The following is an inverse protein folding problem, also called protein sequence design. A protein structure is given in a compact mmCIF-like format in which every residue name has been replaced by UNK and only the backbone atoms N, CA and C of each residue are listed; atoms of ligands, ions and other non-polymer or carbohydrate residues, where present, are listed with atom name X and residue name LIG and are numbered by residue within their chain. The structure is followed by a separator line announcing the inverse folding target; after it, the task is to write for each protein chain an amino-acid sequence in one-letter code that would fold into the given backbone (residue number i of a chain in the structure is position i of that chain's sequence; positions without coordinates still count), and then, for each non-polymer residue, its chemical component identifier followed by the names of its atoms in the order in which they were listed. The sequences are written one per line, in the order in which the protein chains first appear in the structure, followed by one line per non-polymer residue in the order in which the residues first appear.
data_IF_816972676244
#
_entry.id   IF_816972676244
#
_cell.length_a   1.000
_cell.length_b   1.000
_cell.length_c   1.000
_cell.angle_alpha   90.00
_cell.angle_beta   90.00
_cell.angle_gamma   90.00
#
_symmetry.space_group_name_H-M   'P 1'
#
loop_
_entity.id
_entity.type
_entity.pdbx_description
1 polymer ?
#
# COMPACT_ATOMS: atom_id res chain seq x y z
N UNK A 1 -23.12 -9.86 -11.56
CA UNK A 1 -23.61 -8.68 -10.77
C UNK A 1 -23.71 -7.10 -11.63
N UNK A 2 -24.99 -6.86 -11.47
CA UNK A 2 -25.70 -5.54 -12.39
C UNK A 2 -24.99 -4.17 -11.42
N UNK A 3 -24.11 -3.68 -12.55
CA UNK A 3 -23.65 -2.58 -12.10
C UNK A 3 -24.86 -1.24 -12.41
N UNK A 4 -25.04 -0.77 -11.53
CA UNK A 4 -26.12 0.07 -11.87
C UNK A 4 -25.29 1.72 -12.07
N UNK A 5 -25.30 2.06 -13.66
CA UNK A 5 -24.56 3.53 -13.10
C UNK A 5 -25.50 4.70 -14.03
N UNK A 6 -25.45 5.76 -13.06
CA UNK A 6 -26.96 6.64 -13.16
C UNK A 6 -26.49 7.50 -14.66
N UNK A 7 -27.08 8.12 -15.16
CA UNK A 7 -27.11 8.77 -16.23
C UNK A 7 -25.99 10.45 -15.54
N UNK A 8 -26.25 10.54 -14.41
CA UNK A 8 -25.40 11.61 -13.65
C UNK A 8 -24.09 11.10 -13.76
N UNK A 9 -24.00 9.75 -13.84
CA UNK A 9 -22.35 9.89 -13.34
C UNK A 9 -21.53 9.12 -14.87
N UNK A 10 -22.21 9.68 -16.38
CA UNK A 10 -21.65 9.63 -17.27
C UNK A 10 -22.24 10.57 -18.45
N UNK A 11 -21.62 11.81 -17.91
CA UNK A 11 -22.49 13.62 -18.22
C UNK A 11 -23.13 13.15 -19.70
N UNK A 12 -21.64 12.56 -20.60
CA UNK A 12 -21.81 12.62 -22.15
C UNK A 12 -23.20 11.65 -22.18
N UNK A 13 -23.56 10.51 -21.61
CA UNK A 13 -24.67 9.86 -21.91
C UNK A 13 -25.99 10.63 -21.98
N UNK A 14 -26.07 12.18 -21.53
CA UNK A 14 -27.22 13.09 -21.88
C UNK A 14 -26.72 14.16 -22.93
N UNK A 15 -25.99 13.95 -23.58
CA UNK A 15 -25.96 14.29 -24.45
C UNK A 15 -26.36 13.86 -25.99
N UNK A 16 -26.62 12.53 -25.83
CA UNK A 16 -27.13 12.05 -26.87
C UNK A 16 -28.79 12.05 -27.12
N UNK A 17 -28.66 12.31 -28.39
CA UNK A 17 -30.39 12.80 -28.40
C UNK A 17 -31.36 11.53 -28.65
N UNK A 18 -32.68 11.55 -27.59
CA UNK A 18 -33.22 10.23 -27.17
C UNK A 18 -34.07 9.23 -28.54
N UNK A 19 -33.78 10.19 -29.79
CA UNK A 19 -34.00 9.21 -30.86
C UNK A 19 -32.83 8.52 -31.45
N UNK A 20 -31.51 8.76 -30.96
CA UNK A 20 -29.88 8.23 -31.12
C UNK A 20 -30.37 6.93 -30.16
N UNK A 21 -30.34 7.45 -28.73
CA UNK A 21 -30.33 6.86 -28.13
C UNK A 21 -30.66 4.98 -28.49
N UNK A 22 -31.73 4.67 -28.68
CA UNK A 22 -32.41 3.27 -28.59
C UNK A 22 -31.52 2.70 -30.37
N UNK A 23 -30.37 3.77 -30.79
CA UNK A 23 -30.18 2.79 -32.16
C UNK A 23 -29.02 2.50 -31.65
N UNK A 24 -28.05 2.63 -30.36
CA UNK A 24 -26.76 2.62 -30.03
C UNK A 24 -26.69 1.33 -29.19
N UNK A 25 -25.61 0.98 -28.66
CA UNK A 25 -25.31 -0.27 -28.41
C UNK A 25 -24.80 -0.29 -27.29
N UNK A 26 -24.26 0.04 -25.94
CA UNK A 26 -23.65 -0.32 -24.88
C UNK A 26 -22.86 -1.43 -24.83
N UNK A 27 -21.12 -1.16 -25.02
CA UNK A 27 -20.33 -2.22 -24.86
C UNK A 27 -19.85 -2.04 -23.37
N UNK A 28 -19.97 -2.74 -22.26
CA UNK A 28 -19.24 -2.77 -21.20
C UNK A 28 -17.50 -3.14 -21.13
N UNK A 29 -17.19 -2.31 -20.19
CA UNK A 29 -15.74 -2.81 -20.73
C UNK A 29 -14.88 -4.51 -20.42
N UNK A 30 -15.64 -5.11 -20.03
CA UNK A 30 -15.56 -6.97 -19.63
C UNK A 30 -16.03 -6.92 -21.27
N UNK A 31 -17.07 -6.96 -22.04
CA UNK A 31 -17.19 -7.55 -23.18
C UNK A 31 -16.60 -6.82 -24.23
N UNK A 32 -16.28 -5.81 -23.91
CA UNK A 32 -15.17 -5.03 -24.64
C UNK A 32 -14.08 -5.66 -25.09
N UNK A 33 -13.48 -6.12 -23.44
CA UNK A 33 -12.05 -6.55 -24.07
C UNK A 33 -12.09 -8.60 -24.30
N UNK A 34 -13.57 -8.82 -24.03
CA UNK A 34 -14.05 -9.86 -24.65
C UNK A 34 -14.06 -10.68 -25.88
N UNK A 35 -14.50 -9.49 -26.70
CA UNK A 35 -14.73 -8.88 -27.88
C UNK A 35 -14.17 -9.57 -28.70
N UNK A 36 -13.71 -10.47 -29.97
CA UNK A 36 -12.49 -10.38 -30.99
C UNK A 36 -12.97 -9.32 -32.09
N UNK A 37 -14.00 -8.44 -31.76
CA UNK A 37 -14.44 -7.57 -33.14
C UNK A 37 -13.49 -6.22 -32.40
N UNK A 38 -13.85 -6.08 -30.87
CA UNK A 38 -12.92 -4.66 -30.73
C UNK A 38 -11.52 -4.87 -30.28
N UNK A 39 -11.07 -6.04 -30.07
CA UNK A 39 -9.52 -6.40 -29.90
C UNK A 39 -8.74 -5.41 -30.27
N UNK A 40 -8.00 -4.77 -29.39
CA UNK A 40 -6.92 -3.91 -30.00
C UNK A 40 -7.33 -2.42 -30.21
N UNK A 41 -8.98 -2.03 -29.87
CA UNK A 41 -9.48 -0.75 -29.84
C UNK A 41 -9.53 -0.16 -28.55
N UNK A 42 -9.43 1.32 -28.30
CA UNK A 42 -9.89 1.88 -27.46
C UNK A 42 -11.19 1.85 -27.16
N UNK A 43 -11.30 1.39 -25.53
CA UNK A 43 -12.83 1.34 -25.29
C UNK A 43 -13.79 3.02 -24.92
N UNK A 44 -14.54 2.67 -25.87
CA UNK A 44 -15.70 3.93 -26.30
C UNK A 44 -16.30 4.14 -25.52
N UNK A 45 -17.33 2.74 -24.85
CA UNK A 45 -18.45 2.94 -24.72
C UNK A 45 -20.10 2.80 -25.42
N UNK A 46 -20.37 3.80 -26.17
CA UNK A 46 -21.24 3.63 -26.78
C UNK A 46 -21.18 3.05 -28.60
N UNK A 47 -21.51 2.60 -29.11
CA UNK A 47 -20.57 2.19 -30.98
C UNK A 47 -22.67 2.23 -31.63
N UNK A 48 -22.19 2.75 -32.78
CA UNK A 48 -23.19 2.79 -33.46
C UNK A 48 -23.41 1.01 -34.41
N UNK A 49 -22.06 0.77 -34.89
CA UNK A 49 -21.93 -0.30 -35.17
C UNK A 49 -20.86 -0.70 -34.34
N UNK A 50 -19.83 -2.45 -35.05
CA UNK A 50 -18.75 -2.91 -34.33
C UNK A 50 -17.69 -1.73 -34.38
N UNK A 51 -17.64 -1.43 -35.30
CA UNK A 51 -16.24 -0.70 -36.08
C UNK A 51 -16.41 0.62 -35.85
N UNK A 52 -17.84 1.04 -35.43
CA UNK A 52 -17.81 2.68 -35.24
C UNK A 52 -18.89 2.79 -34.03
N UNK A 53 -17.95 3.54 -33.05
CA UNK A 53 -17.89 4.32 -31.69
C UNK A 53 -18.83 5.96 -32.18
N UNK A 54 -19.94 6.03 -31.35
CA UNK A 54 -20.44 6.75 -31.14
C UNK A 54 -20.21 8.17 -30.55
N UNK A 55 -19.37 8.26 -29.90
CA UNK A 55 -17.89 8.80 -29.25
C UNK A 55 -16.95 9.37 -29.64
N UNK A 56 -16.00 10.31 -30.12
CA UNK A 56 -14.83 10.10 -30.31
C UNK A 56 -13.97 10.36 -29.60
N UNK A 57 -14.07 9.99 -28.69
CA UNK A 57 -13.14 9.87 -27.02
C UNK A 57 -13.64 8.93 -26.58
N UNK A 58 -12.80 8.36 -25.64
CA UNK A 58 -13.40 7.51 -24.28
C UNK A 58 -14.60 7.71 -23.48
N UNK A 59 -15.55 6.77 -23.18
CA UNK A 59 -16.55 7.30 -22.16
C UNK A 59 -16.21 7.27 -20.59
N UNK A 60 -16.56 8.63 -20.45
CA UNK A 60 -15.74 9.06 -18.94
C UNK A 60 -16.89 8.66 -18.12
N UNK A 61 -16.49 7.91 -17.25
CA UNK A 61 -17.41 7.61 -15.73
C UNK A 61 -17.06 8.22 -14.68
N UNK A 62 -17.72 9.15 -14.24
CA UNK A 62 -17.59 10.38 -13.06
C UNK A 62 -18.79 9.99 -12.16
N UNK A 63 -17.67 9.00 -11.23
CA UNK A 63 -18.69 8.52 -10.35
C UNK A 63 -18.58 9.45 -9.20
N UNK A 64 -19.70 10.12 -8.83
CA UNK A 64 -20.10 10.79 -7.54
C UNK A 64 -20.01 9.40 -6.52
N UNK A 65 -19.21 9.98 -5.45
CA UNK A 65 -19.14 9.35 -3.99
C UNK A 65 -19.98 9.40 -3.32
N UNK A 66 -21.20 8.38 -3.67
CA UNK A 66 -23.02 8.50 -2.54
C UNK A 66 -22.78 7.93 -0.94
N UNK A 67 -21.89 8.60 -0.89
CA UNK A 67 -21.75 8.17 0.87
C UNK A 67 -23.20 8.14 1.65
N UNK A 68 -23.77 6.87 1.97
CA UNK A 68 -24.65 6.66 2.95
C UNK A 68 -24.68 7.31 4.02
N UNK A 69 -26.51 7.65 4.47
CA UNK A 69 -26.19 8.79 5.84
C UNK A 69 -25.79 7.66 6.87
N UNK A 70 -24.84 8.42 7.93
CA UNK A 70 -24.34 8.01 8.83
C UNK A 70 -22.71 7.35 8.45
N UNK A 71 -22.22 7.56 7.07
CA UNK A 71 -20.60 7.72 7.01
C UNK A 71 -20.25 8.99 7.47
N UNK A 72 -19.17 8.69 8.22
CA UNK A 72 -17.65 9.82 8.90
C UNK A 72 -16.91 9.94 7.45
N UNK A 73 -16.92 11.43 7.06
CA UNK A 73 -15.91 11.74 6.29
C UNK A 73 -15.51 12.35 6.86
N UNK A 74 -14.14 12.50 7.03
CA UNK A 74 -12.85 13.19 7.30
C UNK A 74 -12.79 14.33 6.38
N UNK A 75 -12.58 15.58 6.33
CA UNK A 75 -12.42 16.79 5.78
C UNK A 75 -11.46 17.74 6.09
N UNK A 76 -10.41 17.33 7.29
CA UNK A 76 -10.02 18.28 7.88
C UNK A 76 -8.39 18.39 6.69
N UNK A 77 -8.13 19.71 6.81
CA UNK A 77 -6.44 20.43 6.36
C UNK A 77 -5.73 19.27 6.17
N UNK A 78 -5.51 18.69 4.91
CA UNK A 78 -4.64 17.50 4.44
C UNK A 78 -3.41 17.75 3.43
N UNK A 79 -2.21 17.31 3.47
CA UNK A 79 -1.64 17.45 3.17
C UNK A 79 -0.86 16.02 2.59
N UNK A 80 -0.70 16.40 0.97
CA UNK A 80 -0.44 15.21 -0.14
C UNK A 80 1.17 15.43 -0.98
N UNK A 81 2.17 15.17 -0.48
CA UNK A 81 3.79 15.74 -0.28
C UNK A 81 3.73 14.27 -1.45
N UNK A 82 5.10 14.48 -2.61
CA UNK A 82 5.43 13.55 -2.86
C UNK A 82 6.97 14.15 -2.91
N UNK A 83 8.28 13.64 -3.13
CA UNK A 83 9.46 13.74 -3.20
C UNK A 83 10.04 12.22 -3.91
N UNK A 84 10.06 12.71 -5.05
CA UNK A 84 10.71 12.34 -6.36
C UNK A 84 12.02 12.33 -6.91
N UNK A 85 12.88 11.03 -7.34
CA UNK A 85 13.76 11.37 -7.65
C UNK A 85 13.84 11.88 -9.10
N UNK A 86 14.42 12.99 -10.15
CA UNK A 86 14.04 13.35 -11.38
C UNK A 86 14.33 12.48 -12.49
N UNK A 87 14.44 11.37 -12.69
CA UNK A 87 14.82 10.36 -13.61
C UNK A 87 13.46 8.94 -13.39
N UNK A 88 12.77 9.19 -12.55
CA UNK A 88 11.27 8.58 -11.89
C UNK A 88 9.93 9.43 -12.47
N UNK A 89 9.18 8.93 -13.49
CA UNK A 89 8.02 9.14 -13.84
C UNK A 89 7.03 9.15 -12.45
N UNK A 90 6.40 10.69 -12.17
CA UNK A 90 5.17 10.70 -11.05
C UNK A 90 4.02 9.99 -11.47
N UNK A 91 4.20 10.42 -12.79
CA UNK A 91 2.53 10.24 -13.46
C UNK A 91 2.10 8.52 -13.44
N UNK A 92 1.02 8.21 -12.73
CA UNK A 92 0.19 6.93 -12.96
C UNK A 92 0.49 6.08 -11.38
N UNK A 93 1.53 7.14 -11.08
CA UNK A 93 2.12 6.72 -9.41
C UNK A 93 0.89 6.61 -8.41
N UNK A 94 1.10 6.05 -7.63
CA UNK A 94 0.23 5.91 -6.26
C UNK A 94 0.00 7.30 -5.60
N UNK A 95 0.84 7.96 -5.81
CA UNK A 95 0.56 9.89 -5.84
C UNK A 95 -0.52 10.30 -6.36
N UNK A 96 -0.90 10.01 -7.48
CA UNK A 96 -1.99 10.10 -8.75
C UNK A 96 -3.29 9.77 -8.47
N UNK A 97 -3.41 8.63 -7.92
CA UNK A 97 -4.28 7.62 -7.01
C UNK A 97 -4.94 7.83 -6.29
N UNK A 98 -3.68 8.79 -5.22
CA UNK A 98 -4.25 9.53 -4.00
C UNK A 98 -4.96 11.00 -4.18
N UNK A 99 -4.79 11.52 -5.07
CA UNK A 99 -5.02 12.17 -5.42
C UNK A 99 -6.40 12.70 -6.09
N UNK A 100 -6.42 11.53 -6.73
CA UNK A 100 -8.25 11.12 -7.93
C UNK A 100 -8.79 10.93 -6.41
N UNK A 101 -8.74 10.01 -5.55
CA UNK A 101 -9.38 9.48 -4.90
C UNK A 101 -9.93 10.52 -3.45
N UNK A 102 -8.76 11.52 -3.36
CA UNK A 102 -9.11 12.54 -2.85
C UNK A 102 -10.08 13.79 -2.66
N UNK A 103 -9.87 14.09 -4.42
CA UNK A 103 -10.39 15.28 -5.37
C UNK A 103 -12.22 15.26 -4.91
N UNK A 104 -12.48 13.60 -4.87
CA UNK A 104 -14.16 14.23 -4.43
C UNK A 104 -14.68 14.13 -3.49
N UNK A 105 -13.63 14.34 -2.45
CA UNK A 105 -13.94 14.11 -0.91
C UNK A 105 -13.64 16.37 -0.39
N UNK A 106 -12.50 16.06 -1.13
CA UNK A 106 -11.98 17.76 -0.79
C UNK A 106 -12.28 18.50 -1.44
N UNK A 107 -12.66 18.82 -3.16
CA UNK A 107 -12.41 19.53 -3.34
C UNK A 107 -13.17 20.87 -3.46
N UNK A 108 -14.01 20.75 -2.73
CA UNK A 108 -15.05 22.30 -2.13
C UNK A 108 -14.64 22.88 -1.09
N UNK A 109 -13.37 22.56 -0.36
CA UNK A 109 -13.69 23.15 0.78
C UNK A 109 -11.93 23.45 0.89
N UNK A 110 -11.07 23.83 -0.35
CA UNK A 110 -9.32 23.83 -0.61
C UNK A 110 -8.95 23.32 0.97
N UNK A 111 -9.64 22.36 1.28
CA UNK A 111 -8.35 21.64 2.57
C UNK A 111 -7.78 20.60 2.44
N UNK A 112 -7.26 20.51 0.64
CA UNK A 112 -5.92 19.19 0.47
C UNK A 112 -5.04 20.01 -0.27
N UNK A 113 -4.62 20.14 0.32
CA UNK A 113 -3.12 21.00 -0.01
C UNK A 113 -1.68 20.16 -1.28
N UNK A 114 -1.40 20.18 -2.08
CA UNK A 114 -0.53 19.06 -2.43
C UNK A 114 0.51 19.37 -3.31
N UNK A 115 1.65 18.84 -3.19
CA UNK A 115 3.21 19.28 -3.62
C UNK A 115 4.14 18.09 -4.31
N UNK A 116 4.67 18.16 -4.86
CA UNK A 116 5.40 17.71 -6.09
C UNK A 116 7.21 18.56 -5.77
N UNK A 117 7.39 17.39 -5.31
CA UNK A 117 9.24 17.84 -4.94
C UNK A 117 10.28 16.66 -5.62
N UNK A 118 10.75 17.54 -6.68
CA UNK A 118 11.76 16.47 -7.60
C UNK A 118 13.20 16.74 -7.05
N UNK A 119 13.97 15.88 -6.84
CA UNK A 119 15.38 15.88 -6.36
C UNK A 119 16.21 15.23 -7.19
N UNK A 120 17.29 15.78 -7.31
CA UNK A 120 18.50 15.23 -8.02
C UNK A 120 19.93 16.23 -7.52
N UNK A 121 20.47 15.55 -6.68
CA UNK A 121 21.68 16.30 -5.38
C UNK A 121 23.20 16.20 -6.44
N UNK A 122 23.23 15.28 -7.31
CA UNK A 122 24.51 14.86 -8.60
C UNK A 122 25.29 16.94 -8.84
N UNK A 123 24.09 17.70 -9.02
CA UNK A 123 25.17 18.92 -9.48
C UNK A 123 25.77 19.78 -8.15
N UNK A 124 26.72 20.47 -9.03
CA UNK A 124 26.71 21.92 -7.76
C UNK A 124 25.88 22.96 -7.65
N UNK A 125 25.45 23.28 -6.71
CA UNK A 125 24.42 24.44 -6.25
C UNK A 125 22.93 23.42 -6.28
N UNK A 126 22.48 22.10 -6.36
CA UNK A 126 21.68 21.51 -6.74
C UNK A 126 20.74 21.34 -4.78
N UNK A 127 21.76 20.91 -3.76
CA UNK A 127 20.97 20.78 -2.85
C UNK A 127 20.82 22.26 -1.81
N UNK A 128 21.29 23.60 -2.51
CA UNK A 128 21.06 24.84 -2.26
C UNK A 128 19.37 25.37 -2.69
N UNK A 129 19.65 24.92 -3.97
CA UNK A 129 18.37 24.87 -4.73
C UNK A 129 17.55 24.26 -4.01
N UNK A 130 17.28 22.75 -4.27
CA UNK A 130 16.40 21.74 -3.43
C UNK A 130 16.16 22.00 -2.07
N UNK A 131 16.88 22.47 -0.99
CA UNK A 131 16.60 23.27 0.44
C UNK A 131 15.62 24.84 0.48
N UNK A 132 16.06 25.21 -0.82
CA UNK A 132 15.46 26.69 -0.74
C UNK A 132 13.77 25.77 -1.35
N UNK A 133 13.70 24.88 -2.38
CA UNK A 133 11.86 24.39 -2.90
C UNK A 133 11.36 23.72 -1.23
N UNK A 134 12.41 22.61 -0.63
CA UNK A 134 11.65 22.60 0.38
C UNK A 134 11.04 23.37 2.08
N UNK A 135 12.28 24.67 2.05
CA UNK A 135 11.35 25.49 2.42
C UNK A 135 10.95 26.55 2.83
N UNK A 136 10.65 26.71 1.09
CA UNK A 136 9.24 27.47 0.44
C UNK A 136 7.64 26.52 0.69
N UNK A 137 8.33 24.69 0.49
CA UNK A 137 6.71 24.22 1.10
C UNK A 137 6.55 24.16 2.52
N UNK A 138 7.47 24.23 3.11
CA UNK A 138 7.27 24.22 4.66
C UNK A 138 6.84 25.38 5.32
N UNK A 139 7.57 26.66 4.70
CA UNK A 139 6.59 27.83 4.56
C UNK A 139 4.69 27.86 4.42
N UNK A 140 4.39 27.39 2.86
CA UNK A 140 3.07 27.28 2.52
C UNK A 140 2.26 26.04 3.48
N UNK A 141 3.12 24.71 3.55
CA UNK A 141 2.40 24.16 4.28
C UNK A 141 1.75 24.95 6.05
N UNK A 142 2.69 25.27 6.30
CA UNK A 142 2.18 26.23 8.30
C UNK A 142 1.67 27.04 7.44
N UNK A 143 1.08 28.08 7.02
CA UNK A 143 0.14 28.99 6.33
C UNK A 143 -1.33 28.17 6.14
N UNK A 144 -0.88 26.65 5.85
CA UNK A 144 -2.62 26.30 5.25
C UNK A 144 -3.03 25.09 6.44
N UNK A 145 -2.45 25.39 8.05
CA UNK A 145 -3.63 24.90 9.30
C UNK A 145 -3.65 23.03 8.90
N UNK A 146 -2.47 22.68 8.11
CA UNK A 146 -2.65 21.33 8.37
C UNK A 146 -2.78 20.20 9.43
N UNK A 147 -3.27 19.29 9.56
CA UNK A 147 -3.82 17.90 10.75
C UNK A 147 -3.22 16.97 10.05
N UNK A 148 -3.31 16.47 9.13
CA UNK A 148 -2.73 15.22 8.29
C UNK A 148 -2.13 15.26 6.93
N UNK A 149 -1.08 13.98 7.18
CA UNK A 149 -0.74 14.64 6.00
C UNK A 149 -0.39 12.77 4.75
N UNK A 150 0.15 12.97 4.21
CA UNK A 150 1.07 11.48 3.57
C UNK A 150 2.04 12.17 2.20
N UNK A 151 3.29 11.24 2.76
CA UNK A 151 4.91 11.86 2.31
C UNK A 151 4.91 10.45 1.54
N UNK A 152 4.97 11.35 0.43
CA UNK A 152 5.68 9.94 -0.80
C UNK A 152 7.15 10.13 -0.87
N UNK A 153 7.99 8.80 -0.66
CA UNK A 153 9.33 9.09 -1.63
C UNK A 153 9.87 7.96 -2.56
N UNK A 154 9.69 8.55 -3.95
CA UNK A 154 9.72 7.77 -5.13
C UNK A 154 11.27 7.62 -5.72
N UNK A 155 11.82 6.89 -5.24
CA UNK A 155 13.25 6.74 -5.42
C UNK A 155 13.78 5.45 -5.60
N UNK A 156 15.01 4.95 -5.86
CA UNK A 156 15.56 3.60 -5.99
C UNK A 156 16.26 3.36 -5.12
N UNK A 157 16.56 2.08 -5.03
CA UNK A 157 17.66 1.62 -4.38
C UNK A 157 18.57 0.82 -4.73
N UNK A 158 19.60 0.93 -3.94
CA UNK A 158 20.96 -0.06 -4.51
C UNK A 158 21.17 -1.28 -4.33
N UNK A 159 21.03 -2.79 -5.10
CA UNK A 159 20.37 -3.59 -5.11
C UNK A 159 21.54 -4.65 -4.13
N UNK A 160 22.86 -3.93 -3.66
CA UNK A 160 23.64 -4.55 -2.94
C UNK A 160 23.13 -4.29 -1.60
N UNK A 161 22.90 -3.37 -1.18
CA UNK A 161 22.64 -2.68 0.16
C UNK A 161 21.58 -2.41 0.51
N UNK A 162 20.37 -2.17 -0.19
CA UNK A 162 18.93 -1.78 -0.30
C UNK A 162 18.89 -0.23 0.32
N UNK A 163 20.19 1.00 -0.19
CA UNK A 163 20.23 2.18 0.28
C UNK A 163 19.85 3.24 -0.77
N UNK A 164 18.74 4.23 0.20
CA UNK A 164 18.09 4.90 -1.18
C UNK A 164 19.08 5.83 -1.75
N UNK A 165 18.96 6.36 -3.04
CA UNK A 165 19.26 7.27 -4.30
C UNK A 165 18.95 8.53 -3.69
N UNK A 166 19.52 9.36 -3.59
CA UNK A 166 19.52 10.81 -3.60
C UNK A 166 19.88 11.69 -4.72
N UNK A 167 20.60 10.51 -5.62
CA UNK A 167 20.75 11.06 -7.54
C UNK A 167 20.35 10.16 -8.05
N UNK A 168 20.77 9.99 -9.49
CA UNK A 168 19.91 9.41 -10.44
C UNK A 168 21.17 7.48 -10.21
N UNK A 169 22.58 8.24 -10.03
CA UNK A 169 23.42 7.55 -9.65
C UNK A 169 24.51 6.83 -9.05
N UNK A 170 23.57 7.52 -7.17
CA UNK A 170 24.21 7.81 -6.02
C UNK A 170 22.90 7.67 -5.06
N UNK A 171 23.66 6.30 -4.56
CA UNK A 171 22.85 6.34 -3.22
C UNK A 171 24.18 6.82 -1.34
N UNK A 172 22.89 6.96 -0.67
CA UNK A 172 23.66 7.32 0.57
C UNK A 172 22.58 6.73 1.76
N UNK A 173 23.24 6.82 3.11
CA UNK A 173 22.66 6.61 4.01
C UNK A 173 21.47 6.64 4.16
N UNK A 174 20.63 6.51 5.44
CA UNK A 174 19.33 7.13 5.45
C UNK A 174 19.33 8.26 6.15
N UNK A 175 20.60 8.38 7.15
CA UNK A 175 20.59 9.66 7.77
C UNK A 175 20.66 11.11 6.83
N UNK A 176 21.71 10.59 6.24
CA UNK A 176 22.23 11.47 4.93
C UNK A 176 20.80 11.55 3.74
N UNK A 177 20.38 10.38 3.65
CA UNK A 177 19.10 11.01 2.59
C UNK A 177 18.02 12.07 3.58
N UNK A 178 17.34 11.64 4.45
CA UNK A 178 16.83 12.13 5.58
C UNK A 178 17.27 13.92 5.68
N UNK A 179 18.26 13.82 6.23
CA UNK A 179 18.77 15.11 6.02
C UNK A 179 19.15 16.30 5.26
N UNK A 180 19.24 15.33 3.82
CA UNK A 180 19.89 16.03 2.69
C UNK A 180 18.47 16.17 1.62
N UNK A 181 17.89 14.80 1.34
CA UNK A 181 16.59 15.03 0.53
C UNK A 181 15.32 15.35 1.27
N UNK A 182 14.89 15.30 2.54
CA UNK A 182 13.63 15.33 3.04
C UNK A 182 14.10 17.01 4.06
N UNK A 183 15.50 16.46 4.75
CA UNK A 183 15.46 18.06 5.96
C UNK A 183 14.69 18.06 6.97
N UNK A 184 15.80 18.60 8.24
CA UNK A 184 15.34 18.55 9.46
C UNK A 184 13.52 19.68 9.75
N UNK A 185 13.63 20.73 8.77
CA UNK A 185 12.45 21.90 8.83
C UNK A 185 11.23 20.93 8.54
N UNK A 186 11.67 19.90 7.58
CA UNK A 186 10.15 19.43 7.03
C UNK A 186 9.85 18.24 7.94
N UNK A 187 10.63 17.64 8.26
CA UNK A 187 10.71 16.08 9.48
C UNK A 187 9.77 17.13 10.67
N UNK A 188 10.65 18.24 10.83
CA UNK A 188 9.85 18.84 12.30
C UNK A 188 8.51 19.14 12.19
N UNK A 189 8.10 20.08 10.70
CA UNK A 189 7.07 20.21 10.86
C UNK A 189 5.86 18.81 10.73
N UNK A 190 6.06 17.97 10.31
CA UNK A 190 5.70 16.65 9.46
C UNK A 190 4.78 15.86 11.37
N UNK A 191 5.79 15.97 12.39
CA UNK A 191 5.69 15.49 13.78
C UNK A 191 4.18 16.30 14.37
N UNK A 192 4.00 17.46 13.93
CA UNK A 192 3.01 17.69 14.46
C UNK A 192 1.62 17.70 13.82
N UNK A 193 1.54 16.55 12.66
CA UNK A 193 0.63 15.85 12.38
C UNK A 193 -0.11 14.45 12.17
N UNK A 194 -0.61 14.10 11.94
CA UNK A 194 -1.01 12.61 11.80
C UNK A 194 -0.28 12.41 10.23
N UNK A 195 0.49 11.80 10.54
CA UNK A 195 1.53 11.52 9.48
C UNK A 195 2.16 10.13 8.84
N UNK A 196 1.56 9.81 7.83
CA UNK A 196 1.77 8.45 6.85
C UNK A 196 2.97 8.46 5.65
N UNK A 197 4.26 8.06 5.95
CA UNK A 197 5.45 7.94 4.84
C UNK A 197 5.12 6.71 4.39
N UNK A 198 5.60 6.67 2.53
CA UNK A 198 5.30 6.09 2.02
C UNK A 198 6.74 5.68 1.49
N UNK A 199 7.45 4.89 1.58
CA UNK A 199 8.72 4.63 1.00
C UNK A 199 8.26 3.50 -0.86
N UNK A 200 8.08 4.26 -1.34
CA UNK A 200 7.67 3.81 -3.44
C UNK A 200 9.17 3.70 -3.86
N UNK A 201 10.01 2.67 -3.19
CA UNK A 201 11.19 2.73 -3.76
C UNK A 201 11.39 1.27 -4.64
N UNK A 202 11.86 1.70 -5.94
CA UNK A 202 12.40 0.17 -6.79
C UNK A 202 13.58 -0.11 -6.03
N UNK A 203 13.66 -1.87 -5.87
CA UNK A 203 14.90 -2.34 -5.02
C UNK A 203 14.57 -2.46 -4.08
N UNK A 204 15.77 -3.04 -3.24
CA UNK A 204 15.79 -3.96 -2.10
C UNK A 204 15.69 -3.28 -1.12
N UNK A 205 14.44 -2.00 -1.14
CA UNK A 205 15.22 -1.09 0.24
C UNK A 205 14.55 -1.99 1.79
N UNK A 206 13.49 -2.62 1.76
CA UNK A 206 13.52 -3.14 2.80
C UNK A 206 13.48 -4.83 2.79
N UNK A 207 14.72 -5.53 2.01
CA UNK A 207 14.74 -6.66 1.94
C UNK A 207 17.07 -6.95 1.76
N UNK A 208 17.37 -5.95 1.37
CA UNK A 208 18.73 -6.04 1.32
C UNK A 208 19.55 -6.00 2.69
N UNK A 209 20.56 -6.88 2.84
CA UNK A 209 21.59 -6.52 3.78
C UNK A 209 20.84 -5.89 5.36
N UNK A 210 21.47 -4.41 5.65
CA UNK A 210 20.80 -3.96 6.99
C UNK A 210 20.07 -2.83 6.61
N UNK A 211 19.59 -2.61 5.41
CA UNK A 211 18.79 -1.38 4.77
C UNK A 211 17.24 -1.03 5.95
N UNK A 212 16.74 -2.14 6.21
CA UNK A 212 15.07 -2.28 6.75
C UNK A 212 15.75 -1.89 8.79
N UNK A 213 16.77 -2.26 8.87
CA UNK A 213 17.28 -2.01 10.31
C UNK A 213 17.57 -0.65 10.53
N UNK A 214 19.08 0.16 9.86
CA UNK A 214 18.76 1.18 9.40
C UNK A 214 18.19 2.27 9.21
N UNK A 215 17.03 2.20 8.44
CA UNK A 215 15.49 2.75 8.09
C UNK A 215 15.05 2.72 9.45
N UNK A 216 14.62 1.50 10.50
CA UNK A 216 14.16 1.86 11.62
C UNK A 216 14.60 2.44 13.00
N UNK A 217 16.08 2.54 12.48
CA UNK A 217 16.39 3.02 13.84
C UNK A 217 16.84 4.38 12.97
N UNK A 218 16.94 4.94 12.09
CA UNK A 218 16.34 6.61 11.85
C UNK A 218 15.42 6.86 11.98
N UNK A 219 14.43 6.18 11.67
CA UNK A 219 12.91 6.38 11.95
C UNK A 219 12.44 7.15 13.50
N UNK A 220 13.11 6.04 14.04
CA UNK A 220 13.11 6.11 15.65
C UNK A 220 13.75 7.90 15.96
N UNK A 221 14.99 7.58 15.71
CA UNK A 221 15.81 8.89 15.85
C UNK A 221 15.05 9.96 15.29
N UNK A 222 14.42 9.80 14.41
CA UNK A 222 13.48 11.18 13.60
C UNK A 222 12.11 11.49 13.96
N UNK A 223 12.13 10.46 15.10
CA UNK A 223 10.29 10.26 15.37
C UNK A 223 9.31 9.93 14.61
N UNK A 224 9.89 9.65 13.69
CA UNK A 224 8.54 8.91 12.43
C UNK A 224 7.82 8.17 12.49
N UNK A 225 6.49 7.95 13.11
CA UNK A 225 5.56 7.11 13.64
C UNK A 225 5.32 6.22 12.15
N UNK A 226 4.84 6.41 11.14
CA UNK A 226 4.45 5.70 10.36
C UNK A 226 5.30 5.54 8.80
N UNK A 227 5.14 4.58 8.54
CA UNK A 227 6.21 3.88 7.55
C UNK A 227 6.04 2.95 6.53
N UNK A 228 5.41 3.39 5.29
CA UNK A 228 4.97 1.99 5.15
C UNK A 228 6.11 1.75 3.33
N UNK A 229 6.36 0.64 3.38
CA UNK A 229 7.56 0.30 2.28
C UNK A 229 7.07 -1.11 1.87
N UNK A 230 8.02 -1.29 0.53
CA UNK A 230 7.26 -2.54 -0.50
C UNK A 230 9.09 -3.17 -1.02
N UNK A 231 8.96 -4.58 -0.52
CA UNK A 231 9.91 -5.67 -0.47
C UNK A 231 10.14 -6.06 -1.97
N UNK A 232 9.56 -5.55 -3.15
CA UNK A 232 10.41 -6.28 -4.22
C UNK A 232 11.56 -5.59 -5.41
N UNK A 233 12.33 -6.50 -5.83
CA UNK A 233 13.24 -5.60 -6.48
C UNK A 233 12.38 -5.08 -7.88
N UNK A 234 11.81 -5.77 -8.43
CA UNK A 234 11.35 -5.08 -9.16
C UNK A 234 10.33 -4.36 -8.96
N UNK A 235 9.78 -3.30 -8.05
CA UNK A 235 8.93 -2.95 -7.56
C UNK A 235 8.04 -2.01 -8.93
N UNK A 236 7.12 -1.75 -9.41
CA UNK A 236 6.28 -0.99 -10.00
C UNK A 236 5.57 0.19 -9.08
N UNK A 237 6.05 1.40 -8.91
CA UNK A 237 4.93 2.07 -8.19
C UNK A 237 3.73 1.85 -7.79
N UNK A 238 2.99 1.41 -9.48
CA UNK A 238 1.83 1.89 -9.90
C UNK A 238 0.62 0.66 -9.35
N UNK A 239 1.52 -0.65 -8.79
CA UNK A 239 0.97 -1.70 -8.27
C UNK A 239 0.31 -1.28 -7.17
N UNK A 240 0.89 -0.25 -6.57
CA UNK A 240 0.47 0.10 -5.39
C UNK A 240 -0.64 0.69 -5.60
N UNK A 241 -1.51 1.01 -6.23
CA UNK A 241 -2.66 2.14 -6.95
C UNK A 241 -3.31 1.67 -6.34
N UNK A 242 -4.38 0.40 -6.20
CA UNK A 242 -5.06 -0.45 -5.50
C UNK A 242 -5.27 0.16 -4.12
N UNK A 243 -4.03 -0.17 -3.51
CA UNK A 243 -3.59 0.00 -2.21
C UNK A 243 -3.89 1.41 -1.42
N UNK A 244 -2.99 2.18 -2.25
CA UNK A 244 -3.58 3.57 -2.10
C UNK A 244 -4.77 4.17 -2.53
N UNK A 245 -5.59 3.65 -3.14
CA UNK A 245 -7.37 4.58 -2.98
C UNK A 245 -7.57 3.20 -2.06
N UNK A 246 -7.56 2.57 -1.51
CA UNK A 246 -8.51 1.57 -0.67
C UNK A 246 -8.16 2.51 1.10
N UNK A 247 -6.52 2.81 0.83
CA UNK A 247 -5.85 3.68 2.37
C UNK A 247 -6.50 4.85 2.39
N UNK A 248 -6.47 5.52 1.12
CA UNK A 248 -7.53 7.06 1.32
C UNK A 248 -8.37 6.68 1.94
N UNK A 249 -9.08 6.34 1.28
CA UNK A 249 -10.78 5.44 1.41
C UNK A 249 -11.13 5.34 2.74
N UNK A 250 -10.54 4.75 3.62
CA UNK A 250 -10.80 4.20 4.23
C UNK A 250 -9.96 4.76 5.99
N UNK A 251 -8.71 5.10 5.78
CA UNK A 251 -7.78 5.74 6.00
C UNK A 251 -8.27 7.49 7.01
N UNK A 252 -8.49 7.95 6.13
CA UNK A 252 -7.90 9.28 5.59
C UNK A 252 -9.63 9.83 5.40
N UNK A 253 -10.92 9.52 4.31
CA UNK A 253 -11.99 9.61 4.31
C UNK A 253 -13.20 9.56 5.25
N UNK A 254 -12.99 7.88 5.50
CA UNK A 254 -13.66 7.10 6.94
C UNK A 254 -12.98 7.50 8.16
N UNK A 255 -11.94 7.78 7.96
CA UNK A 255 -11.28 8.29 9.40
C UNK A 255 -10.89 6.41 9.90
N UNK A 256 -11.04 6.10 9.93
CA UNK A 256 -10.70 4.44 10.64
C UNK A 256 -9.52 4.46 11.45
N UNK A 257 -8.74 3.73 12.20
CA UNK A 257 -8.20 4.31 12.73
C UNK A 257 -6.66 2.93 12.24
N UNK A 258 -5.81 3.69 11.85
CA UNK A 258 -4.46 2.69 11.23
C UNK A 258 -4.41 1.15 11.46
N UNK A 259 -4.29 0.68 12.54
CA UNK A 259 -3.95 -0.45 13.37
C UNK A 259 -5.46 -1.40 13.18
N UNK A 260 -6.53 -0.91 12.40
CA UNK A 260 -7.61 -1.45 12.07
C UNK A 260 -8.00 -1.50 10.78
N UNK A 261 -7.12 -0.52 9.85
CA UNK A 261 -7.07 -0.34 8.31
C UNK A 261 -6.22 -1.57 8.18
N UNK A 262 -4.99 -1.35 8.36
CA UNK A 262 -3.80 -1.85 7.67
C UNK A 262 -3.90 -3.35 7.18
N UNK A 263 -4.56 -4.08 8.57
CA UNK A 263 -5.27 -5.60 8.56
C UNK A 263 -5.87 -5.73 7.38
N UNK A 264 -7.18 -4.81 6.90
CA UNK A 264 -8.01 -5.20 6.60
C UNK A 264 -7.45 -4.68 4.49
N UNK A 265 -6.84 -3.63 4.75
CA UNK A 265 -6.14 -3.60 3.33
C UNK A 265 -5.16 -4.93 2.72
N UNK A 266 -4.37 -4.81 3.64
CA UNK A 266 -3.30 -6.23 3.43
C UNK A 266 -3.97 -6.85 3.57
N UNK A 267 -4.81 -7.69 4.12
CA UNK A 267 -5.87 -8.85 3.24
C UNK A 267 -6.89 -8.81 2.29
N UNK A 268 -7.32 -7.59 2.10
CA UNK A 268 -8.69 -7.35 1.27
C UNK A 268 -8.19 -7.87 -0.24
N UNK A 269 -6.75 -7.22 -0.91
CA UNK A 269 -6.19 -7.11 -1.84
C UNK A 269 -5.45 -8.36 -2.33
N UNK A 270 -6.55 -8.93 -2.56
CA UNK A 270 -6.02 -10.21 -3.09
C UNK A 270 -5.74 -10.63 -4.51
N UNK A 271 -6.12 -9.84 -5.45
CA UNK A 271 -5.85 -10.05 -6.56
C UNK A 271 -4.43 -9.06 -7.79
N UNK A 272 -4.04 -8.10 -6.66
CA UNK A 272 -3.18 -7.31 -7.10
C UNK A 272 -1.75 -7.34 -5.63
N UNK A 273 -1.84 -7.27 -4.89
CA UNK A 273 -0.75 -7.32 -3.48
C UNK A 273 -0.17 -8.82 -3.50
N UNK A 274 -0.97 -9.94 -3.33
CA UNK A 274 -0.87 -11.30 -3.50
C UNK A 274 0.91 -11.99 -3.69
N UNK A 275 2.01 -10.97 -3.88
CA UNK A 275 2.93 -11.13 -4.11
C UNK A 275 3.80 -9.57 -3.77
N UNK A 276 3.38 -8.85 -3.46
CA UNK A 276 3.89 -7.76 -2.67
C UNK A 276 4.19 -7.89 -1.24
N UNK A 277 5.25 -8.21 -0.79
CA UNK A 277 5.91 -8.18 0.77
C UNK A 277 5.63 -6.24 1.07
N UNK A 278 4.50 -5.91 1.44
CA UNK A 278 4.27 -5.05 2.44
C UNK A 278 4.99 -5.02 3.87
N UNK A 279 5.73 -4.02 4.30
CA UNK A 279 6.68 -3.50 5.11
C UNK A 279 5.63 -2.14 6.02
N UNK A 280 5.24 -2.52 7.30
CA UNK A 280 4.45 -1.15 7.99
C UNK A 280 5.91 -1.39 9.09
N UNK A 281 6.03 0.08 9.34
CA UNK A 281 6.95 0.79 10.50
C UNK A 281 6.05 1.42 11.12
N UNK A 282 5.70 0.80 12.49
CA UNK A 282 4.40 1.81 13.67
C UNK A 282 4.97 1.26 14.47
N UNK A 283 4.65 2.09 15.65
CA UNK A 283 4.63 1.89 17.42
C UNK A 283 3.62 0.65 17.49
N UNK A 284 4.07 -0.44 18.37
CA UNK A 284 3.77 -1.19 18.70
C UNK A 284 2.28 -1.24 19.45
N UNK A 285 1.19 -1.71 18.66
CA UNK A 285 -0.36 -1.17 19.61
C UNK A 285 -0.60 -1.47 20.72
N UNK A 286 -1.16 -0.25 21.25
CA UNK A 286 -1.18 -0.75 22.94
C UNK A 286 -1.72 -2.10 23.39
N UNK A 287 -1.09 -2.23 24.50
CA UNK A 287 -1.08 -3.77 25.19
C UNK A 287 -2.56 -3.62 25.90
N UNK A 288 -3.45 -3.99 25.21
CA UNK A 288 -4.61 -4.51 25.70
C UNK A 288 -4.78 -4.66 27.35
N UNK A 289 -5.01 -3.77 27.97
CA UNK A 289 -4.96 -3.85 30.11
C UNK A 289 -5.88 -4.98 30.12
N UNK A 290 -4.83 -6.49 30.23
CA UNK A 290 -5.25 -7.68 30.80
C UNK A 290 -6.56 -7.52 31.43
N UNK A 291 -7.75 -7.71 31.54
CA UNK A 291 -8.44 -7.88 33.03
C UNK A 291 -8.16 -8.25 34.05
N UNK A 292 -7.05 -7.43 34.65
CA UNK A 292 -7.17 -7.38 35.88
C UNK A 292 -7.36 -6.54 36.64
N UNK A 293 -8.75 -7.16 37.49
CA UNK A 293 -9.96 -6.06 38.09
C UNK A 293 -9.43 -5.66 39.72
N UNK A 294 -7.89 -5.59 39.72
CA UNK A 294 -7.78 -4.81 40.23
C UNK A 294 -6.41 -3.71 40.92
N UNK A 295 -6.80 -2.65 39.76
CA UNK A 295 -6.10 -1.47 38.95
C UNK A 295 -6.95 -0.04 39.11
N UNK A 296 -8.47 -0.30 40.26
CA UNK A 296 -8.79 1.45 40.04
C UNK A 296 -8.50 1.92 41.43
N UNK A 297 -7.26 1.84 42.09
CA UNK A 297 -7.01 2.63 43.33
C UNK A 297 -5.64 3.18 42.98
N UNK A 298 -5.00 3.26 41.90
CA UNK A 298 -3.75 3.98 42.02
C UNK A 298 -3.56 4.84 41.47
N UNK A 299 -4.89 5.63 40.59
CA UNK A 299 -5.06 6.12 39.38
C UNK A 299 -4.81 8.38 39.49
N UNK A 300 -4.45 8.40 40.78
CA UNK A 300 -4.26 9.91 41.43
C UNK A 300 -2.92 10.08 41.62
N UNK A 301 -1.89 9.55 41.32
CA UNK A 301 -0.59 10.27 41.84
C UNK A 301 0.52 9.43 40.72
N UNK A 302 0.38 10.04 39.27
CA UNK A 302 1.57 10.49 38.49
C UNK A 302 1.83 11.21 37.43
N UNK A 303 1.15 12.54 37.32
CA UNK A 303 0.72 13.71 36.60
C UNK A 303 1.74 13.86 35.38
N UNK A 304 3.45 13.32 35.71
CA UNK A 304 4.92 13.79 35.09
C UNK A 304 5.58 12.72 34.75
N UNK A 305 5.71 11.28 34.74
CA UNK A 305 6.46 10.07 33.97
C UNK A 305 6.01 10.38 32.55
N UNK A 306 6.69 11.20 31.55
CA UNK A 306 7.22 11.05 30.16
C UNK A 306 7.47 9.72 30.14
N UNK A 307 6.37 8.22 29.55
CA UNK A 307 6.92 7.37 29.18
C UNK A 307 7.76 8.01 27.52
N UNK A 308 8.90 7.36 27.85
CA UNK A 308 10.13 7.19 26.50
C UNK A 308 8.92 6.62 25.29
N UNK A 309 9.26 7.48 24.31
CA UNK A 309 8.48 6.95 22.89
C UNK A 309 8.38 5.31 22.80
N UNK A 310 7.39 4.90 22.76
CA UNK A 310 7.16 3.32 22.12
C UNK A 310 8.23 3.16 20.97
N UNK A 311 9.36 2.18 21.11
CA UNK A 311 10.14 1.77 20.07
C UNK A 311 9.30 1.45 18.46
N UNK A 312 9.29 2.15 17.15
CA UNK A 312 9.09 1.46 15.97
C UNK A 312 8.96 -0.20 16.25
N UNK A 313 8.18 -1.10 15.12
CA UNK A 313 8.39 -2.30 15.13
C UNK A 313 8.16 -2.35 13.50
N UNK A 314 9.02 -3.38 13.04
CA UNK A 314 8.59 -3.40 11.73
C UNK A 314 7.19 -5.16 11.50
N UNK A 315 6.43 -4.78 11.23
CA UNK A 315 5.78 -6.19 10.64
C UNK A 315 5.71 -6.37 9.04
N UNK A 316 6.20 -7.58 8.79
CA UNK A 316 5.96 -7.78 7.50
C UNK A 316 4.46 -8.64 6.97
N UNK A 317 4.10 -8.03 6.34
CA UNK A 317 3.05 -8.55 5.71
C UNK A 317 3.13 -9.45 4.01
N UNK A 318 2.97 -11.04 4.46
CA UNK A 318 2.87 -11.46 3.19
C UNK A 318 1.22 -12.15 2.49
N UNK A 319 1.49 -12.10 1.77
CA UNK A 319 0.17 -13.01 0.93
C UNK A 319 0.44 -14.42 -0.07
N UNK A 320 0.23 -15.27 0.41
CA UNK A 320 0.74 -16.75 -0.29
C UNK A 320 -0.91 -17.09 -1.18
N UNK A 321 -1.46 -17.09 -1.91
CA UNK A 321 -2.14 -18.14 -2.79
C UNK A 321 -1.77 -19.67 -3.06
N UNK A 322 -2.16 -20.67 -2.36
CA UNK A 322 -1.95 -22.14 -2.56
C UNK A 322 -2.27 -22.57 -3.98
N UNK A 323 -2.46 -21.90 -4.65
CA UNK A 323 -3.03 -22.25 -6.01
C UNK A 323 -3.06 -21.96 -7.68
N UNK A 324 -2.07 -20.56 -7.27
CA UNK A 324 -1.33 -20.28 -8.02
C UNK A 324 -0.09 -20.35 -8.30
N UNK A 325 0.68 -21.35 -8.98
CA UNK A 325 1.78 -21.44 -8.95
C UNK A 325 1.79 -20.89 -10.55
N UNK A 326 2.51 -19.71 -11.64
CA UNK A 326 2.31 -19.62 -12.31
C UNK A 326 3.92 -20.31 -13.32
N UNK A 327 4.68 -20.61 -12.61
CA UNK A 327 5.98 -21.04 -13.34
C UNK A 327 6.13 -22.94 -13.26
N UNK A 328 5.12 -23.56 -12.85
CA UNK A 328 5.26 -24.55 -12.51
C UNK A 328 6.57 -25.46 -12.25
N UNK A 329 7.80 -24.73 -11.58
CA UNK A 329 9.00 -24.82 -11.18
C UNK A 329 8.97 -25.14 -9.43
N UNK A 330 9.42 -26.86 -9.51
CA UNK A 330 9.03 -26.68 -7.72
C UNK A 330 10.00 -25.85 -7.10
N UNK A 331 9.50 -25.05 -6.13
CA UNK A 331 10.66 -24.02 -5.29
C UNK A 331 11.84 -24.70 -4.88
N UNK A 332 13.16 -24.16 -4.75
CA UNK A 332 14.17 -24.78 -3.80
C UNK A 332 14.04 -24.45 -2.54
N UNK A 333 13.40 -25.93 -2.10
CA UNK A 333 14.21 -26.69 -0.50
C UNK A 333 14.17 -25.52 0.27
N UNK A 334 13.15 -25.04 1.36
CA UNK A 334 13.62 -24.63 2.78
C UNK A 334 12.37 -25.66 3.88
N UNK A 335 12.86 -25.61 5.19
CA UNK A 335 12.27 -26.62 5.94
C UNK A 335 11.51 -26.72 6.70
N UNK A 336 10.13 -27.69 6.78
CA UNK A 336 9.09 -28.32 7.80
C UNK A 336 9.10 -27.98 9.18
N UNK A 337 8.12 -27.98 9.88
CA UNK A 337 7.98 -28.59 11.34
C UNK A 337 6.53 -27.95 11.45
N UNK A 338 5.89 -29.23 12.29
CA UNK A 338 4.49 -29.04 13.02
C UNK A 338 4.72 -28.32 14.41
N UNK A 339 3.15 -28.02 14.67
CA UNK A 339 3.08 -26.85 15.89
C UNK A 339 3.00 -27.68 16.95
N UNK A 340 3.74 -27.51 18.14
CA UNK A 340 3.33 -28.01 19.21
C UNK A 340 3.84 -26.82 20.75
N UNK A 341 2.73 -26.00 21.08
CA UNK A 341 3.45 -25.17 21.85
C UNK A 341 3.84 -25.50 23.59
N UNK A 342 3.14 -26.82 24.02
CA UNK A 342 4.21 -27.65 24.88
C UNK A 342 5.63 -27.86 24.48
N UNK A 343 5.79 -28.08 23.26
CA UNK A 343 7.24 -27.79 23.02
C UNK A 343 8.03 -27.14 22.80
N UNK A 344 7.31 -26.19 22.48
CA UNK A 344 8.48 -24.74 22.24
C UNK A 344 8.91 -23.79 23.59
N UNK A 345 8.14 -24.15 24.53
CA UNK A 345 8.52 -23.38 25.88
C UNK A 345 9.49 -24.59 26.31
N UNK A 346 9.60 -25.32 25.96
CA UNK A 346 10.88 -26.49 26.54
C UNK A 346 12.30 -26.45 25.69
N UNK A 347 12.18 -25.56 24.50
CA UNK A 347 12.96 -25.08 23.57
C UNK A 347 13.81 -23.80 24.45
N UNK A 348 13.73 -23.60 25.45
CA UNK A 348 13.98 -21.76 26.17
C UNK A 348 15.25 -22.23 26.74
N UNK A 349 15.20 -23.60 27.64
CA UNK A 349 15.86 -24.27 28.08
C UNK A 349 17.20 -25.31 27.59
N UNK A 350 17.91 -24.08 26.53
CA UNK A 350 19.41 -24.75 26.21
C UNK A 350 19.52 -25.73 25.56
N UNK A 351 18.88 -26.68 24.91
CA UNK A 351 19.14 -27.84 23.72
C UNK A 351 18.97 -27.52 22.74
N UNK A 352 19.41 -28.28 21.58
CA UNK A 352 19.68 -28.28 20.39
C UNK A 352 18.21 -28.14 19.15
N UNK A 353 17.82 -27.12 18.46
CA UNK A 353 16.39 -27.21 17.46
C UNK A 353 16.17 -28.54 17.21
N UNK A 354 17.04 -29.08 17.07
CA UNK A 354 16.94 -30.46 16.11
C UNK A 354 16.75 -31.44 17.01
N UNK A 355 16.69 -31.33 18.13
CA UNK A 355 16.44 -32.57 19.21
C UNK A 355 14.65 -32.62 19.09
N UNK A 356 14.58 -31.30 19.23
CA UNK A 356 12.83 -31.06 19.47
C UNK A 356 12.12 -31.13 18.03
N UNK A 357 12.25 -31.00 17.01
CA UNK A 357 11.69 -30.49 15.65
C UNK A 357 12.23 -31.92 14.66
N UNK A 358 12.17 -33.51 14.28
CA UNK A 358 12.48 -34.55 13.65
C UNK A 358 11.83 -33.45 11.89
N UNK A 359 12.82 -33.97 11.13
CA UNK A 359 12.49 -33.82 9.66
C UNK A 359 11.40 -34.35 9.08
N UNK A 360 10.43 -33.87 8.85
CA UNK A 360 9.25 -34.49 7.81
C UNK A 360 9.84 -34.56 6.30
N UNK A 361 9.14 -36.04 5.62
CA UNK A 361 9.26 -36.28 4.67
C UNK A 361 8.42 -35.74 3.98
N UNK A 362 8.31 -34.97 2.43
CA UNK A 362 8.05 -34.30 1.14
C UNK A 362 6.08 -35.13 1.38
N UNK A 363 5.31 -34.17 1.77
CA UNK A 363 3.78 -33.96 1.48
C UNK A 363 3.11 -33.25 1.29
N UNK A 364 1.95 -33.39 1.04
CA UNK A 364 1.19 -32.43 1.29
C UNK A 364 0.20 -31.84 2.60
N UNK A 365 0.36 -30.28 2.80
CA UNK A 365 0.48 -29.61 3.86
C UNK A 365 -1.28 -29.69 4.08
N UNK A 366 -1.87 -30.32 5.14
CA UNK A 366 -3.85 -30.67 5.81
C UNK A 366 -3.78 -29.63 6.43
N UNK A 367 -2.96 -29.50 7.77
CA UNK A 367 -2.82 -28.78 8.81
C UNK A 367 -2.71 -27.41 8.66
N UNK A 368 -2.75 -26.57 9.34
CA UNK A 368 -2.22 -24.80 9.73
C UNK A 368 -0.51 -25.48 10.20
N UNK A 369 0.08 -24.63 9.42
CA UNK A 369 1.46 -24.48 9.43
C UNK A 369 2.59 -23.47 9.74
N UNK A 370 3.81 -23.41 10.14
CA UNK A 370 3.98 -21.86 10.42
C UNK A 370 5.94 -22.58 9.84
N UNK A 371 5.79 -21.43 8.74
CA UNK A 371 7.36 -22.05 8.17
C UNK A 371 8.00 -20.81 8.67
N UNK A 372 9.59 -21.20 9.08
CA UNK A 372 10.17 -20.59 9.76
C UNK A 372 11.90 -21.02 9.57
N UNK A 373 13.12 -19.26 9.17
CA UNK A 373 13.55 -19.58 8.75
C UNK A 373 14.83 -19.99 9.56
N UNK A 374 16.39 -20.16 9.23
CA UNK A 374 17.25 -20.86 9.83
C UNK A 374 17.73 -19.56 11.22
N UNK A 375 17.00 -18.48 11.08
CA UNK A 375 17.60 -17.63 11.91
C UNK A 375 16.28 -17.66 13.42
N UNK A 376 14.95 -18.40 12.95
CA UNK A 376 13.79 -17.84 13.77
C UNK A 376 12.62 -17.42 13.49
N UNK A 377 13.38 -16.65 12.53
CA UNK A 377 12.34 -15.26 11.59
C UNK A 377 11.21 -16.33 11.34
N UNK A 378 9.71 -15.87 11.06
CA UNK A 378 8.31 -16.41 10.29
C UNK A 378 8.91 -16.19 9.09
N UNK A 379 8.79 -17.04 7.74
CA UNK A 379 9.48 -16.78 6.18
C UNK A 379 7.53 -17.03 5.95
N UNK A 380 6.48 -17.99 6.45
CA UNK A 380 5.32 -17.75 6.33
C UNK A 380 4.12 -18.69 7.08
N UNK A 381 2.95 -18.37 6.79
CA UNK A 381 2.21 -18.99 7.64
C UNK A 381 1.38 -19.87 6.64
N UNK A 382 1.22 -20.91 6.69
CA UNK A 382 0.02 -21.74 5.62
C UNK A 382 -0.85 -22.02 6.58
N UNK A 383 -2.02 -21.36 6.44
CA UNK A 383 -3.84 -21.88 7.34
C UNK A 383 -4.69 -22.07 6.38
N UNK A 384 -4.70 -23.72 6.13
CA UNK A 384 -5.64 -24.29 5.06
C UNK A 384 -6.98 -23.59 5.61
N UNK A 385 -8.04 -23.94 4.73
CA UNK A 385 -9.29 -23.34 5.02
C UNK A 385 -9.93 -22.18 5.34
N UNK A 386 -9.22 -21.10 6.02
CA UNK A 386 -9.62 -19.64 6.08
C UNK A 386 -10.46 -18.96 5.34
N UNK A 387 -11.02 -19.65 4.21
CA UNK A 387 -11.97 -19.07 3.46
C UNK A 387 -12.67 -19.81 3.55
N UNK A 388 -14.30 -19.77 3.59
CA UNK A 388 -15.51 -20.85 3.66
C UNK A 388 -15.19 -21.39 1.83
N UNK A 389 -15.86 -22.24 2.21
CA UNK A 389 -16.33 -23.18 0.69
C UNK A 389 -16.98 -22.18 -0.25
N UNK A 390 -17.65 -21.32 0.34
CA UNK A 390 -18.46 -20.67 -0.28
C UNK A 390 -17.88 -19.13 -1.31
N UNK A 391 -17.06 -18.54 -0.52
CA UNK A 391 -15.78 -17.77 -1.12
C UNK A 391 -15.05 -18.67 -1.98
N UNK A 392 -14.57 -19.59 -1.70
CA UNK A 392 -13.32 -19.92 -2.29
C UNK A 392 -13.95 -20.45 -3.97
N UNK A 393 -15.59 -21.20 -3.94
CA UNK A 393 -16.35 -21.56 -4.93
C UNK A 393 -16.29 -19.90 -5.96
N UNK A 394 -16.85 -19.14 -5.56
CA UNK A 394 -16.91 -17.59 -6.37
C UNK A 394 -15.44 -17.39 -6.69
N UNK A 395 -14.76 -17.16 -6.26
CA UNK A 395 -13.63 -17.27 -6.82
C UNK A 395 -13.04 -17.69 -7.70
N UNK A 396 -13.24 -19.37 -7.37
CA UNK A 396 -12.57 -20.31 -8.88
C UNK A 396 -13.36 -20.29 -9.67
N UNK A 397 -14.90 -20.14 -9.87
CA UNK A 397 -15.56 -19.93 -10.88
C UNK A 397 -15.32 -18.64 -12.02
N UNK A 398 -15.03 -17.35 -10.88
CA UNK A 398 -14.75 -15.91 -11.02
C UNK A 398 -13.04 -16.17 -12.39
N UNK A 399 -12.48 -16.74 -11.51
CA UNK A 399 -11.09 -17.65 -12.25
C UNK A 399 -11.12 -18.23 -13.51
N UNK A 400 -11.90 -19.37 -13.49
CA UNK A 400 -12.09 -20.13 -14.60
C UNK A 400 -12.37 -19.50 -15.89
N UNK A 401 -12.92 -17.85 -16.07
CA UNK A 401 -12.92 -17.55 -16.88
C UNK A 401 -11.68 -16.14 -17.14
N UNK A 402 -10.96 -16.29 -16.81
CA UNK A 402 -9.54 -16.08 -16.67
C UNK A 402 -8.86 -16.86 -17.34
N UNK A 403 -8.39 -17.98 -16.96
CA UNK A 403 -7.91 -19.04 -17.36
C UNK A 403 -7.97 -19.53 -19.07
N UNK A 404 -9.53 -19.93 -19.09
CA UNK A 404 -9.90 -20.21 -20.79
C UNK A 404 -9.56 -18.85 -21.46
N UNK A 405 -8.97 -17.29 -21.04
CA UNK A 405 -8.35 -16.39 -21.49
C UNK A 405 -7.03 -16.49 -22.12
N UNK A 406 -6.82 -17.34 -20.85
CA UNK A 406 -4.97 -17.16 -20.65
C UNK A 406 -4.53 -18.69 -21.88
N UNK A 407 -5.14 -19.27 -21.81
CA UNK A 407 -5.10 -20.76 -22.69
C UNK A 407 -5.19 -20.45 -24.09
N UNK A 408 -5.83 -19.83 -24.69
CA UNK A 408 -6.20 -19.47 -26.15
C UNK A 408 -5.38 -17.79 -26.25
N UNK A 409 -4.86 -17.23 -25.92
CA UNK A 409 -3.85 -16.38 -25.89
C UNK A 409 -2.61 -16.78 -26.49
#
# INVERSE_FOLDING_TARGET
MLCVICNECIPRILEIPEEVFGTLTFQCIACHRNSKEYRGVPYMGFYIAPDKAYFSVPLQVRARKVVTLGSHICNEPLAVIIFALSNLPIHGSPYNAALLQLQNSYADNDTLVTHEIIFDLSVDGALAAHTHKVDQVVVELKWAGIKGAIVMIMTHANDANGLPFFEPAGCCTFKEFFAGVIQDCFIALTKTWDTTWFMLTCGPMMTAGTSLVELVKEANFLEIQRIIGVGIAGFFPCMLNPFMMTFVEKFLIEGETFDKVMPKIVTGLTATLAHIPIYVISPPPPKKATDNSQAEESLLLSSDSVQPPARLTAARYYWFYPKLNPHRQPMPLQFYVDWDLVRYAKCISGTSINDFFPPAELGEIKDPSTIIGRNGEILAWILPEVLSVWHVEQFNDAAKGLKSALHNA
#
